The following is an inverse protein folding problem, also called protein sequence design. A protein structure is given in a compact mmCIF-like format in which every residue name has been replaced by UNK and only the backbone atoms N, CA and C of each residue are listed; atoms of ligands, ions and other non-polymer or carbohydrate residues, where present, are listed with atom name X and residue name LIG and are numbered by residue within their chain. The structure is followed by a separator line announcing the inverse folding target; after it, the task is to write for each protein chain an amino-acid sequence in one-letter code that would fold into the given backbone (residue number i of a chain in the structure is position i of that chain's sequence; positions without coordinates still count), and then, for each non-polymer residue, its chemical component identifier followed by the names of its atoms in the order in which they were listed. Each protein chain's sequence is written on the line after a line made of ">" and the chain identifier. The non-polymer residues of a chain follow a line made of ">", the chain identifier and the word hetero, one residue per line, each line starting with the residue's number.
data_IF_201036818437
#
_entry.id   IF_201036818437
#
_cell.length_a   1.000
_cell.length_b   1.000
_cell.length_c   1.000
_cell.angle_alpha   90.00
_cell.angle_beta   90.00
_cell.angle_gamma   90.00
#
_symmetry.space_group_name_H-M   'P 1'
#
loop_
_entity.id
_entity.type
_entity.pdbx_description
1 polymer ?
#
# COMPACT_ATOMS: atom_id res chain seq x y z
N UNK A 1 2.78 7.96 -14.97
CA UNK A 1 3.25 8.03 -13.58
C UNK A 1 2.87 6.87 -12.94
N UNK A 2 3.75 5.53 -13.47
CA UNK A 2 3.24 4.33 -12.78
C UNK A 2 4.22 4.09 -11.37
N UNK A 3 3.43 3.85 -9.92
CA UNK A 3 4.10 3.34 -9.21
C UNK A 3 4.15 1.65 -9.63
N UNK A 4 5.63 1.61 -9.52
CA UNK A 4 6.08 -0.05 -10.41
C UNK A 4 5.32 -1.22 -8.65
N UNK A 5 5.70 -0.41 -7.88
CA UNK A 5 5.11 -1.83 -6.29
C UNK A 5 5.00 -1.01 -5.31
N UNK A 6 3.84 -0.86 -4.53
CA UNK A 6 3.64 -0.78 -3.29
C UNK A 6 3.56 -1.53 -2.03
N UNK A 7 4.79 -1.92 -0.89
CA UNK A 7 4.84 -2.50 -0.40
C UNK A 7 5.19 -1.84 1.03
N UNK A 8 4.50 -2.32 2.50
CA UNK A 8 4.09 -2.05 3.69
C UNK A 8 5.40 -3.31 4.68
N UNK A 9 6.18 -2.72 5.19
CA UNK A 9 7.48 -3.06 5.84
C UNK A 9 7.05 -3.00 7.32
N UNK A 10 6.55 -3.73 8.26
CA UNK A 10 7.39 -3.79 9.89
C UNK A 10 8.65 -3.01 10.03
N UNK A 11 8.82 -2.66 11.05
CA UNK A 11 10.16 -2.33 11.93
C UNK A 11 11.04 -3.25 11.64
N UNK A 12 10.34 -4.53 12.05
CA UNK A 12 11.76 -5.64 12.07
C UNK A 12 11.73 -6.42 10.54
N UNK A 13 11.51 -5.83 9.93
CA UNK A 13 11.49 -5.83 8.09
C UNK A 13 10.83 -7.10 7.89
N UNK A 14 9.51 -7.52 8.25
CA UNK A 14 8.64 -8.38 8.14
C UNK A 14 7.70 -7.60 6.88
N UNK A 15 7.20 -8.17 5.76
CA UNK A 15 6.11 -7.11 4.81
C UNK A 15 4.68 -7.51 5.66
N UNK A 16 4.34 -6.95 5.09
CA UNK A 16 2.31 -6.86 5.69
C UNK A 16 1.61 -6.79 4.36
N UNK A 17 2.39 -5.99 3.18
CA UNK A 17 1.50 -6.04 2.15
C UNK A 17 2.59 -5.94 0.70
N UNK A 18 2.41 -6.39 -0.06
CA UNK A 18 3.32 -5.98 -1.35
C UNK A 18 2.50 -6.34 -2.31
N UNK A 19 1.62 -4.91 -2.95
CA UNK A 19 1.04 -4.98 -4.60
C UNK A 19 1.97 -4.52 -5.49
N UNK A 20 2.43 -5.65 -6.41
CA UNK A 20 3.33 -5.26 -7.84
C UNK A 20 2.12 -4.85 -9.04
N UNK A 21 2.44 -3.83 -9.52
CA UNK A 21 1.75 -3.36 -10.99
C UNK A 21 2.69 -3.83 -11.79
N UNK A 22 3.88 -4.20 -12.06
CA UNK A 22 4.77 -4.81 -13.13
C UNK A 22 4.91 -5.91 -13.21
N UNK A 23 4.60 -6.86 -13.90
CA UNK A 23 4.93 -8.33 -14.00
C UNK A 23 7.14 -8.55 -14.06
N UNK A 24 6.74 -9.22 -12.94
CA UNK A 24 8.62 -9.41 -12.68
C UNK A 24 8.73 -10.89 -12.05
N UNK A 25 9.28 -11.72 -12.00
CA UNK A 25 9.98 -12.82 -11.50
C UNK A 25 10.02 -12.54 -9.99
N UNK A 26 9.64 -13.99 -9.23
CA UNK A 26 9.22 -14.12 -7.65
C UNK A 26 11.16 -13.48 -7.57
N UNK A 27 12.01 -14.12 -7.84
CA UNK A 27 13.34 -13.61 -7.55
C UNK A 27 14.10 -12.17 -7.56
N UNK A 28 13.14 -11.56 -8.25
CA UNK A 28 13.27 -10.17 -8.66
C UNK A 28 12.72 -9.41 -7.54
N UNK A 29 11.30 -9.73 -7.18
CA UNK A 29 10.36 -9.49 -6.17
C UNK A 29 11.43 -9.43 -4.82
N UNK A 30 11.96 -10.71 -4.23
CA UNK A 30 12.15 -10.76 -3.17
C UNK A 30 14.02 -10.02 -3.58
N UNK A 31 14.35 -9.98 -4.10
CA UNK A 31 15.51 -8.70 -4.43
C UNK A 31 15.22 -7.70 -3.99
N UNK A 32 13.82 -7.05 -4.49
CA UNK A 32 13.77 -5.44 -4.18
C UNK A 32 13.19 -5.26 -3.35
N UNK A 33 12.26 -6.65 -2.11
CA UNK A 33 12.17 -6.28 -0.89
C UNK A 33 13.24 -6.01 -0.16
N UNK A 34 14.34 -7.47 -0.50
CA UNK A 34 15.46 -7.10 0.67
C UNK A 34 16.23 -5.68 0.27
N UNK A 35 16.70 -5.37 -0.83
CA UNK A 35 17.25 -3.90 -1.07
C UNK A 35 16.68 -3.01 -0.33
N UNK A 36 14.81 -2.61 -0.65
CA UNK A 36 14.31 -1.68 0.21
C UNK A 36 14.58 -1.93 1.38
N UNK A 37 14.45 -2.80 2.07
CA UNK A 37 14.65 -3.21 3.29
C UNK A 37 15.65 -2.56 3.95
N UNK A 38 16.76 -2.82 3.47
CA UNK A 38 17.91 -2.23 4.03
C UNK A 38 18.35 -0.88 3.31
N UNK A 39 17.76 0.02 2.61
CA UNK A 39 17.87 1.56 2.63
C UNK A 39 17.19 2.13 2.81
N UNK A 40 15.93 1.70 3.64
CA UNK A 40 14.77 2.48 4.62
C UNK A 40 14.49 2.02 5.32
N UNK A 41 14.86 1.11 6.25
CA UNK A 41 15.15 0.52 7.51
C UNK A 41 15.73 1.56 8.36
N UNK A 42 17.31 1.78 8.44
CA UNK A 42 18.22 2.01 8.96
C UNK A 42 18.23 3.96 8.89
N UNK A 43 17.34 4.43 8.29
CA UNK A 43 17.14 5.89 8.40
C UNK A 43 16.81 6.60 9.40
N UNK A 44 16.92 7.95 9.67
CA UNK A 44 16.48 8.66 10.86
C UNK A 44 15.28 9.47 10.09
N UNK A 45 13.86 9.84 11.04
CA UNK A 45 12.78 10.38 10.87
C UNK A 45 13.73 11.92 10.06
N UNK A 46 14.39 12.41 10.23
CA UNK A 46 14.65 14.03 9.50
C UNK A 46 15.05 13.78 7.94
N UNK A 47 15.55 12.53 7.54
CA UNK A 47 16.26 12.33 6.82
C UNK A 47 15.27 12.49 4.97
N UNK A 48 15.48 12.59 4.10
CA UNK A 48 14.76 12.51 3.10
C UNK A 48 13.55 11.24 2.59
N UNK A 49 12.52 11.63 2.26
CA UNK A 49 11.94 10.67 2.04
C UNK A 49 11.90 9.87 0.34
N UNK A 50 12.89 10.14 -0.07
CA UNK A 50 12.91 10.03 -1.58
C UNK A 50 14.68 9.56 -1.69
N UNK A 51 14.33 8.10 -2.29
CA UNK A 51 16.10 7.93 -2.30
C UNK A 51 15.77 7.44 -4.35
N UNK A 52 17.14 7.52 -4.53
CA UNK A 52 17.13 6.75 -6.06
C UNK A 52 17.87 5.35 -5.80
N UNK A 53 17.12 4.68 -6.94
CA UNK A 53 17.31 3.26 -6.46
C UNK A 53 17.86 2.78 -8.06
N UNK A 54 18.77 2.42 -9.05
CA UNK A 54 18.69 2.35 -9.96
C UNK A 54 18.22 3.09 -10.98
N UNK A 55 17.10 2.74 -11.99
CA UNK A 55 16.70 3.39 -12.79
C UNK A 55 15.71 3.85 -12.31
N UNK A 56 15.12 3.62 -10.94
CA UNK A 56 14.08 3.83 -10.29
C UNK A 56 14.10 4.97 -8.99
N UNK A 57 13.04 5.28 -8.31
CA UNK A 57 12.92 5.98 -7.32
C UNK A 57 12.16 5.27 -6.03
N UNK A 58 12.67 5.68 -5.12
CA UNK A 58 11.41 5.16 -3.84
C UNK A 58 11.22 6.06 -2.69
N UNK A 59 9.68 5.97 -3.39
CA UNK A 59 9.27 7.19 -2.44
C UNK A 59 8.61 6.32 -1.22
N UNK A 60 9.23 6.93 0.03
CA UNK A 60 8.66 6.41 1.47
C UNK A 60 8.16 7.08 2.24
N UNK A 61 7.48 6.91 3.57
CA UNK A 61 6.70 7.43 4.67
C UNK A 61 6.66 6.09 5.39
N UNK A 62 6.86 6.92 6.99
CA UNK A 62 6.34 6.09 7.90
C UNK A 62 5.18 6.39 8.74
N UNK A 63 4.71 5.75 9.30
CA UNK A 63 3.32 5.95 9.91
C UNK A 63 3.83 4.99 11.11
N UNK A 64 3.47 5.41 12.60
CA UNK A 64 3.95 4.29 13.78
C UNK A 64 5.01 3.33 13.72
N UNK A 65 4.76 2.05 13.53
CA UNK A 65 6.07 0.98 13.25
C UNK A 65 5.88 0.40 11.60
N UNK A 66 4.96 0.98 10.77
CA UNK A 66 4.87 0.59 9.63
C UNK A 66 5.58 1.78 8.47
N UNK A 67 6.25 1.13 7.36
CA UNK A 67 7.31 1.83 6.10
C UNK A 67 6.41 1.61 5.52
N UNK A 68 5.18 2.78 4.43
CA UNK A 68 4.87 2.76 3.59
C UNK A 68 5.65 2.95 2.56
N UNK A 69 6.25 2.26 1.09
CA UNK A 69 7.04 2.36 0.17
C UNK A 69 6.70 2.01 -1.19
N UNK A 70 6.58 3.01 -2.20
CA UNK A 70 6.23 3.00 -3.15
C UNK A 70 7.75 3.14 -4.24
N UNK A 71 7.50 2.12 -5.17
CA UNK A 71 8.82 2.14 -6.21
C UNK A 71 8.07 3.26 -7.49
N UNK A 72 8.39 3.96 -7.95
CA UNK A 72 8.18 5.22 -9.01
C UNK A 72 9.09 5.44 -9.94
N UNK A 73 9.08 5.84 -11.48
CA UNK A 73 9.77 5.83 -12.35
C UNK A 73 10.61 7.02 -12.12
N UNK A 74 11.75 7.14 -12.62
CA UNK A 74 12.91 8.53 -12.58
C UNK A 74 12.51 10.01 -13.13
N UNK A 75 11.25 9.85 -13.47
CA UNK A 75 10.65 10.83 -14.42
C UNK A 75 9.22 11.31 -13.35
N UNK A 76 8.60 10.64 -12.25
CA UNK A 76 7.92 11.05 -12.06
C UNK A 76 7.89 12.07 -10.65
N UNK A 77 6.75 12.32 -10.70
CA UNK A 77 7.02 13.27 -9.54
C UNK A 77 6.54 12.97 -8.06
N UNK A 78 7.77 12.70 -7.22
CA UNK A 78 7.94 11.78 -6.32
C UNK A 78 6.65 12.60 -4.74
N UNK A 79 6.40 13.84 -4.78
CA UNK A 79 5.43 14.14 -3.48
C UNK A 79 4.24 13.48 -4.64
N UNK A 80 3.75 13.82 -5.31
CA UNK A 80 2.27 13.04 -5.82
C UNK A 80 2.43 11.72 -5.40
N UNK A 81 3.18 10.46 -5.19
CA UNK A 81 3.20 9.54 -4.89
C UNK A 81 3.18 9.85 -3.08
N UNK A 82 4.48 10.48 -2.56
CA UNK A 82 4.28 10.49 -1.04
C UNK A 82 2.41 10.79 -0.71
N UNK A 83 2.13 11.74 -1.70
CA UNK A 83 0.20 12.25 -1.31
C UNK A 83 -0.57 10.87 -1.73
N UNK A 84 -0.36 10.08 -2.26
CA UNK A 84 -0.67 8.95 -3.09
C UNK A 84 -0.74 8.04 -1.29
N UNK A 85 0.33 7.72 -1.02
CA UNK A 85 0.98 7.32 0.48
C UNK A 85 -0.38 7.57 1.30
N UNK A 86 -0.13 8.75 1.22
CA UNK A 86 -0.53 9.44 2.69
C UNK A 86 -2.40 9.02 2.45
N UNK A 87 -2.78 9.07 1.25
CA UNK A 87 -4.32 9.15 1.03
C UNK A 87 -4.74 7.93 1.18
N UNK A 88 -3.54 6.35 0.93
CA UNK A 88 -4.10 5.14 1.04
C UNK A 88 -4.22 4.92 2.66
N UNK A 89 -3.22 5.76 3.37
CA UNK A 89 -2.95 5.56 4.93
C UNK A 89 -4.41 6.03 5.70
N UNK A 90 -4.77 7.00 5.32
CA UNK A 90 -6.49 8.26 5.75
C UNK A 90 -7.59 7.03 5.06
N UNK A 91 -7.29 6.71 4.49
CA UNK A 91 -8.50 5.67 3.88
C UNK A 91 -8.86 4.03 4.81
N UNK A 92 -7.43 3.81 5.07
CA UNK A 92 -7.76 2.76 6.12
C UNK A 92 -7.67 3.09 7.40
N UNK A 93 -7.33 4.11 7.80
CA UNK A 93 -7.84 4.83 9.16
C UNK A 93 -9.45 4.78 9.41
N UNK A 94 -9.64 5.49 8.09
CA UNK A 94 -11.07 5.52 8.34
C UNK A 94 -11.86 4.60 8.26
N UNK A 95 -11.88 3.30 7.51
CA UNK A 95 -11.91 2.16 7.56
C UNK A 95 -12.32 1.01 8.44
N UNK A 96 -11.01 0.54 8.88
CA UNK A 96 -10.78 0.02 10.14
C UNK A 96 -10.91 0.90 11.32
N UNK A 97 -11.47 1.99 11.57
CA UNK A 97 -11.74 3.07 12.94
C UNK A 97 -10.48 3.32 14.02
N UNK A 98 -9.65 3.96 13.52
CA UNK A 98 -7.73 3.53 13.98
C UNK A 98 -7.20 2.62 13.84
N UNK A 99 -6.43 2.53 12.64
CA UNK A 99 -5.98 1.49 11.73
C UNK A 99 -4.67 1.18 12.72
N UNK A 100 -3.85 -0.20 12.98
CA UNK A 100 -2.97 -0.59 13.33
C UNK A 100 -2.43 -1.74 12.64
N UNK A 101 -0.89 -1.86 12.93
CA UNK A 101 -0.17 -2.55 11.97
C UNK A 101 -0.64 -4.15 12.40
N UNK A 102 -1.55 -4.59 13.52
CA UNK A 102 -2.53 -5.95 13.71
C UNK A 102 -3.66 -6.28 12.83
N UNK A 103 -4.38 -4.83 12.60
CA UNK A 103 -5.41 -5.06 11.42
C UNK A 103 -5.15 -5.60 10.66
N UNK A 104 -4.07 -5.05 9.98
CA UNK A 104 -3.70 -5.06 8.54
C UNK A 104 -3.25 -6.68 8.32
N UNK A 105 -2.09 -7.27 9.68
CA UNK A 105 -2.27 -8.38 9.52
C UNK A 105 -3.34 -9.34 9.77
N UNK A 106 -4.55 -8.91 10.43
CA UNK A 106 -5.23 -9.86 10.81
C UNK A 106 -6.42 -10.18 9.49
N UNK A 107 -6.84 -8.75 8.61
CA UNK A 107 -7.49 -8.29 7.57
C UNK A 107 -6.82 -8.04 6.88
N UNK A 108 -5.22 -8.64 6.23
CA UNK A 108 -5.01 -8.17 4.93
C UNK A 108 -5.21 -8.46 3.55
N UNK A 109 -6.65 -9.00 2.97
CA UNK A 109 -7.32 -9.29 2.51
C UNK A 109 -7.94 -7.85 2.00
N UNK A 110 -8.65 -7.28 2.92
CA UNK A 110 -9.65 -5.82 2.96
C UNK A 110 -8.31 -4.91 2.82
N UNK A 111 -7.09 -4.82 3.28
CA UNK A 111 -6.37 -3.89 3.10
C UNK A 111 -5.62 -3.51 1.37
N UNK A 112 -5.99 -5.09 0.86
CA UNK A 112 -5.66 -5.05 -0.66
C UNK A 112 -7.05 -4.23 -1.67
N UNK A 113 -8.02 -4.62 -0.62
CA UNK A 113 -9.36 -4.05 -1.77
C UNK A 113 -9.16 -2.30 -1.48
N UNK A 114 -8.99 -1.95 -0.55
CA UNK A 114 -8.83 -0.84 0.04
C UNK A 114 -7.95 -0.29 -1.09
N UNK A 115 -6.75 -0.94 -1.25
CA UNK A 115 -5.93 -0.56 -2.25
C UNK A 115 -6.48 -0.67 -3.62
N UNK A 116 -6.83 -1.36 -3.85
CA UNK A 116 -7.45 -1.60 -5.01
C UNK A 116 -8.63 -0.96 -5.76
N UNK A 117 -9.28 -0.40 -4.65
CA UNK A 117 -9.94 0.60 -5.33
C UNK A 117 -9.45 2.27 -5.23
N UNK A 118 -8.30 2.38 -4.83
CA UNK A 118 -7.48 3.42 -5.04
C UNK A 118 -6.42 3.41 -6.44
N UNK A 119 -5.98 2.29 -6.44
CA UNK A 119 -5.07 2.77 -7.44
C UNK A 119 -4.92 1.18 -8.24
N UNK A 120 -5.52 1.17 -9.76
CA UNK A 120 -4.64 0.43 -10.57
C UNK A 120 -3.83 0.39 -11.51
N UNK A 121 -3.32 -0.57 -12.01
CA UNK A 121 -2.28 -0.66 -12.92
C UNK A 121 -0.95 0.29 -12.71
N UNK A 122 -1.18 0.96 -11.40
CA UNK A 122 0.35 1.28 -10.87
C UNK A 122 -0.45 3.23 -11.43
N UNK A 123 -1.31 3.62 -11.50
CA UNK A 123 -1.99 4.78 -11.43
C UNK A 123 -3.25 5.08 -10.37
N UNK A 124 -3.63 6.64 -10.29
CA UNK A 124 -4.45 6.77 -9.11
C UNK A 124 -5.70 6.40 -10.09
N UNK A 125 -6.75 5.67 -9.39
CA UNK A 125 -8.50 5.09 -10.15
C UNK A 125 -8.90 6.15 -9.49
N UNK A 126 -9.12 6.63 -7.96
CA UNK A 126 -9.94 7.64 -7.41
C UNK A 126 -9.51 8.35 -6.64
N UNK A 127 -9.77 9.78 -6.60
CA UNK A 127 -9.24 10.95 -6.16
C UNK A 127 -9.88 11.14 -4.77
N UNK A 128 -11.01 10.83 -4.62
CA UNK A 128 -12.13 10.91 -3.92
C UNK A 128 -12.13 10.15 -2.75
N UNK A 129 -11.60 10.32 -1.67
CA UNK A 129 -11.59 9.61 -0.05
C UNK A 129 -13.32 9.26 0.00
N UNK A 130 -14.39 10.07 0.10
CA UNK A 130 -15.40 9.10 0.09
C UNK A 130 -16.49 8.78 -0.85
N UNK A 131 -15.40 8.13 -2.17
CA UNK A 131 -15.91 7.37 -3.34
C UNK A 131 -15.39 6.00 -2.64
N UNK A 132 -14.54 6.07 -2.83
CA UNK A 132 -13.17 4.83 -2.18
C UNK A 132 -14.23 4.21 -1.06
N UNK A 133 -14.29 4.70 -0.32
CA UNK A 133 -15.15 4.27 1.43
C UNK A 133 -16.41 3.63 1.21
N UNK A 134 -17.06 4.46 -0.15
CA UNK A 134 -18.50 3.77 -0.37
C UNK A 134 -18.08 3.20 -1.37
N UNK A 135 -17.58 2.58 -2.46
CA UNK A 135 -17.39 1.35 -3.02
C UNK A 135 -16.80 -0.19 -2.40
N UNK A 136 -16.33 0.29 -1.21
CA UNK A 136 -15.41 -0.41 -0.08
C UNK A 136 -16.82 -1.19 0.76
N UNK A 137 -17.34 -0.28 1.48
CA UNK A 137 -18.99 -0.73 1.98
C UNK A 137 -19.58 -1.56 1.59
N UNK A 138 -20.08 -0.92 -0.11
CA UNK A 138 -20.65 -1.74 -0.83
C UNK A 138 -20.46 -2.84 -1.00
N UNK A 139 -18.84 -3.34 -1.42
CA UNK A 139 -18.14 -4.55 -1.44
C UNK A 139 -18.80 -5.57 -0.16
N UNK A 140 -18.41 -4.72 1.08
CA UNK A 140 -18.37 -5.30 1.89
C UNK A 140 -19.93 -6.05 2.70
N UNK A 141 -21.06 -5.25 1.90
CA UNK A 141 -22.39 -5.37 2.44
C UNK A 141 -23.09 -6.51 1.14
N UNK A 142 -22.39 -6.88 0.22
CA UNK A 142 -22.60 -7.93 -0.76
C UNK A 142 -21.43 -8.98 -0.60
N UNK A 143 -20.28 -8.76 0.07
CA UNK A 143 -19.91 -9.82 0.67
C UNK A 143 -20.79 -10.77 2.23
N UNK A 144 -21.24 -9.67 2.41
CA UNK A 144 -22.21 -10.48 3.78
C UNK A 144 -23.32 -11.27 3.38
N UNK A 145 -23.83 -10.70 2.02
CA UNK A 145 -25.08 -11.35 1.59
C UNK A 145 -24.62 -12.53 1.58
N UNK A 146 -23.77 -12.90 0.58
CA UNK A 146 -23.00 -13.89 0.10
C UNK A 146 -23.16 -14.96 1.05
N UNK A 147 -22.20 -14.73 2.34
CA UNK A 147 -22.54 -15.59 3.58
C UNK A 147 -23.53 -15.79 3.96
N UNK A 148 -24.65 -15.12 4.23
CA UNK A 148 -25.69 -15.26 4.61
C UNK A 148 -26.96 -16.24 4.07
N UNK A 149 -26.49 -16.40 2.88
CA UNK A 149 -27.07 -17.23 1.65
C UNK A 149 -26.40 -18.52 1.73
N UNK A 150 -24.86 -18.71 2.47
CA UNK A 150 -24.53 -20.39 2.43
C UNK A 150 -24.96 -20.51 3.78
N UNK A 151 -25.32 -20.03 4.28
CA UNK A 151 -25.31 -21.00 5.56
C UNK A 151 -27.27 -20.85 5.84
N UNK A 152 -28.06 -20.90 4.64
CA UNK A 152 -29.26 -21.28 4.85
C UNK A 152 -29.71 -22.38 3.74
N UNK A 153 -28.38 -23.63 3.40
CA UNK A 153 -28.68 -25.03 3.05
C UNK A 153 -27.85 -25.87 3.91
#
# INVERSE_FOLDING_TARGET
>A
MAIRHLILLSRQGKVRLAKWFTTLSPKEKAKIVKDVCQLVLPRRTRMCNFLEYKDTKIVYRRYASLFFIAGCDADDNELITLEIIHRYVEQMDKYYGNVSELDIIFSFTKAYYVLDELLLAGELQESSKKNVLRCIGQQDSLEDMEVSHQEDF
#
